data_IF_766945506075
#
_entry.id   IF_766945506075
#
_cell.length_a   1.000
_cell.length_b   1.000
_cell.length_c   1.000
_cell.angle_alpha   90.00
_cell.angle_beta   90.00
_cell.angle_gamma   90.00
#
_symmetry.space_group_name_H-M   'P 1'
#
loop_
_entity.id
_entity.type
_entity.pdbx_description
1 polymer ?
#
# COMPACT_ATOMS: atom_id res chain seq x y z
N UNK A 1 63.52 -23.60 -16.65
CA UNK A 1 63.62 -22.27 -18.45
C UNK A 1 61.84 -22.43 -18.37
N UNK A 2 61.49 -21.86 -17.59
CA UNK A 2 60.86 -20.51 -18.19
C UNK A 2 59.97 -20.67 -19.61
N UNK A 3 58.61 -20.52 -19.52
CA UNK A 3 57.77 -19.63 -19.04
C UNK A 3 56.76 -19.18 -17.99
N UNK A 4 56.47 -17.95 -17.25
CA UNK A 4 55.36 -17.70 -17.09
C UNK A 4 54.72 -17.01 -17.60
N UNK A 5 53.19 -17.26 -18.31
CA UNK A 5 52.12 -16.38 -18.80
C UNK A 5 51.25 -15.82 -17.93
N UNK A 6 51.81 -14.61 -17.20
CA UNK A 6 50.14 -13.84 -17.03
C UNK A 6 49.62 -13.19 -18.39
N UNK A 7 48.34 -12.95 -18.84
CA UNK A 7 47.56 -12.22 -17.79
C UNK A 7 46.52 -12.33 -18.12
N UNK A 8 45.18 -11.73 -17.71
CA UNK A 8 43.99 -10.74 -18.33
C UNK A 8 43.26 -11.59 -19.20
N UNK A 9 42.07 -11.85 -17.71
CA UNK A 9 40.91 -11.47 -18.21
C UNK A 9 39.45 -11.21 -19.21
N UNK A 10 38.98 -11.94 -19.15
CA UNK A 10 37.53 -12.04 -19.80
C UNK A 10 36.42 -11.83 -18.80
N UNK A 11 36.50 -10.87 -17.88
CA UNK A 11 35.74 -10.41 -16.78
C UNK A 11 33.95 -10.42 -18.25
N UNK A 12 33.47 -11.87 -18.04
CA UNK A 12 31.54 -11.20 -18.48
C UNK A 12 31.34 -10.90 -20.00
N UNK A 13 31.31 -11.70 -20.59
CA UNK A 13 30.42 -11.30 -22.12
C UNK A 13 29.27 -10.71 -21.89
N UNK A 14 29.03 -10.60 -21.14
CA UNK A 14 27.56 -9.72 -20.85
C UNK A 14 27.38 -8.25 -21.25
N UNK A 15 25.86 -7.87 -21.40
CA UNK A 15 25.75 -6.38 -22.10
C UNK A 15 26.16 -5.82 -21.53
N UNK A 16 26.47 -4.54 -21.03
CA UNK A 16 26.53 -3.39 -20.21
C UNK A 16 24.71 -3.57 -19.57
N UNK A 17 24.59 -3.34 -19.11
CA UNK A 17 23.41 -3.29 -18.04
C UNK A 17 22.56 -1.57 -18.20
N UNK A 18 21.59 -1.77 -18.63
CA UNK A 18 20.75 -0.24 -18.98
C UNK A 18 21.09 0.75 -17.52
N UNK A 19 20.90 2.61 -17.74
CA UNK A 19 21.13 3.03 -16.68
C UNK A 19 19.87 2.43 -15.58
N UNK A 20 18.52 2.01 -16.59
CA UNK A 20 17.19 1.97 -15.59
C UNK A 20 17.59 0.43 -14.85
N UNK A 21 18.00 -0.82 -15.34
CA UNK A 21 18.42 -1.52 -14.68
C UNK A 21 19.43 -1.16 -13.20
N UNK A 22 20.61 -0.08 -13.45
CA UNK A 22 21.57 -0.03 -12.43
C UNK A 22 21.00 0.75 -11.56
N UNK A 23 19.75 1.69 -11.70
CA UNK A 23 19.19 2.38 -11.05
C UNK A 23 17.80 1.43 -10.23
N UNK A 24 17.54 0.26 -10.61
CA UNK A 24 16.49 -0.79 -9.77
C UNK A 24 17.41 -1.21 -8.58
N UNK A 25 18.39 -2.03 -9.87
CA UNK A 25 19.77 -2.57 -8.36
C UNK A 25 20.32 -2.13 -7.15
N UNK A 26 20.34 -0.61 -7.86
CA UNK A 26 20.65 0.14 -6.26
C UNK A 26 19.72 0.29 -5.45
N UNK A 27 18.32 0.84 -6.06
CA UNK A 27 16.97 0.18 -5.15
C UNK A 27 16.69 -0.60 -4.29
N UNK A 28 16.90 -1.91 -5.15
CA UNK A 28 16.89 -3.11 -4.56
C UNK A 28 18.08 -3.38 -3.16
N UNK A 29 18.89 -2.88 -3.22
CA UNK A 29 20.49 -3.23 -2.33
C UNK A 29 20.31 -2.01 -1.30
N UNK A 30 19.45 -0.98 -1.75
CA UNK A 30 18.97 -0.35 -0.43
C UNK A 30 18.27 -1.04 0.53
N UNK A 31 17.33 -1.18 -0.38
CA UNK A 31 15.95 -1.99 0.17
C UNK A 31 15.96 -3.25 1.23
N UNK A 32 17.38 -4.00 0.41
CA UNK A 32 17.97 -4.65 1.49
C UNK A 32 19.06 -4.69 2.62
N UNK A 33 19.91 -3.25 2.45
CA UNK A 33 20.07 -2.79 3.68
C UNK A 33 18.98 -1.94 4.98
N UNK A 34 18.43 -1.82 4.38
CA UNK A 34 17.30 -1.01 5.21
C UNK A 34 16.90 -2.04 6.09
N UNK A 35 16.65 -3.25 5.40
CA UNK A 35 16.07 -4.54 5.85
C UNK A 35 14.99 -4.63 5.62
N UNK A 36 14.47 -4.17 4.31
CA UNK A 36 12.95 -3.91 3.78
C UNK A 36 13.33 -4.93 2.85
N UNK A 37 12.44 -5.77 3.24
CA UNK A 37 12.10 -7.52 2.26
C UNK A 37 10.70 -7.28 1.85
N UNK A 38 11.26 -6.73 0.54
CA UNK A 38 9.83 -6.83 -0.61
C UNK A 38 8.91 -8.25 -1.00
N UNK A 39 8.50 -8.85 0.18
CA UNK A 39 7.64 -9.86 0.34
C UNK A 39 6.15 -9.59 -0.50
N UNK A 40 6.49 -9.98 -2.03
CA UNK A 40 4.55 -10.04 -2.58
C UNK A 40 3.58 -10.74 -1.47
N UNK A 41 2.46 -10.00 -1.32
CA UNK A 41 1.23 -10.57 -0.33
C UNK A 41 1.32 -11.77 -0.47
N UNK A 42 0.82 -12.85 -0.17
CA UNK A 42 0.68 -13.87 -0.14
C UNK A 42 -1.08 -13.78 -0.46
N UNK A 43 -1.23 -15.48 -1.17
CA UNK A 43 -2.83 -15.05 -1.45
C UNK A 43 -3.72 -15.41 -0.28
N UNK A 44 -3.58 -15.38 0.68
CA UNK A 44 -4.36 -15.55 1.95
C UNK A 44 -4.44 -13.81 2.32
N UNK A 45 -2.87 -13.44 2.48
CA UNK A 45 -3.24 -11.75 2.94
C UNK A 45 -3.72 -11.25 1.66
N UNK A 46 -3.78 -11.48 0.49
CA UNK A 46 -4.55 -10.93 -0.98
C UNK A 46 -6.29 -11.25 -0.48
N UNK A 47 -6.59 -12.50 -0.01
CA UNK A 47 -7.83 -12.43 0.17
C UNK A 47 -8.51 -12.34 1.65
N UNK A 48 -7.61 -11.83 2.83
CA UNK A 48 -7.74 -11.19 3.52
C UNK A 48 -8.13 -9.39 3.37
N UNK A 49 -7.08 -9.27 2.45
CA UNK A 49 -7.21 -7.31 2.25
C UNK A 49 -8.64 -6.96 1.10
N UNK A 50 -8.71 -8.10 0.56
CA UNK A 50 -10.34 -8.07 -0.35
C UNK A 50 -10.91 -7.84 0.50
N UNK A 51 -11.39 -8.70 1.19
CA UNK A 51 -12.61 -8.42 2.32
C UNK A 51 -12.47 -7.29 3.47
N UNK A 52 -11.93 -7.37 3.80
CA UNK A 52 -11.09 -5.71 4.35
C UNK A 52 -11.86 -5.09 3.28
N UNK A 53 -11.65 -4.44 2.32
CA UNK A 53 -11.72 -3.68 1.26
C UNK A 53 -13.30 -3.72 1.05
N UNK A 54 -14.30 -4.87 1.03
CA UNK A 54 -15.51 -5.31 0.90
C UNK A 54 -16.38 -4.89 1.99
N UNK A 55 -15.62 -5.43 3.20
CA UNK A 55 -16.83 -4.61 4.75
C UNK A 55 -16.45 -3.33 4.63
N UNK A 56 -15.50 -2.54 4.50
CA UNK A 56 -15.62 -1.37 4.31
C UNK A 56 -16.03 -0.34 3.29
N UNK A 57 -16.20 -0.67 1.99
CA UNK A 57 -17.02 -0.09 0.95
C UNK A 57 -18.39 -0.54 1.63
N UNK A 58 -18.73 -1.76 2.13
CA UNK A 58 -20.47 -1.84 2.36
C UNK A 58 -20.49 -0.33 3.55
N UNK A 59 -19.51 -0.58 4.71
CA UNK A 59 -19.73 0.85 5.91
C UNK A 59 -20.09 2.13 5.16
N UNK A 60 -19.11 2.48 4.17
CA UNK A 60 -18.83 3.52 3.59
C UNK A 60 -20.31 3.92 2.59
N UNK A 61 -20.86 3.21 2.33
CA UNK A 61 -22.15 3.44 1.19
C UNK A 61 -23.19 3.38 1.86
N UNK A 62 -23.15 2.53 3.42
CA UNK A 62 -23.91 2.91 4.57
C UNK A 62 -24.59 3.93 5.34
N UNK A 63 -23.15 4.78 5.55
CA UNK A 63 -22.54 5.90 6.15
C UNK A 63 -23.50 6.83 4.92
N UNK A 64 -23.12 6.84 3.70
CA UNK A 64 -23.85 8.14 2.65
C UNK A 64 -24.98 7.62 2.46
N UNK A 65 -25.78 6.71 2.63
CA UNK A 65 -26.96 6.21 2.58
C UNK A 65 -27.82 7.16 4.14
N UNK A 66 -27.14 6.98 4.75
CA UNK A 66 -27.75 7.97 6.44
C UNK A 66 -27.25 9.13 5.93
N UNK A 67 -26.44 9.73 5.50
CA UNK A 67 -26.08 11.32 5.12
C UNK A 67 -27.00 11.66 4.33
N UNK A 68 -26.87 11.29 3.56
CA UNK A 68 -28.36 11.72 1.87
C UNK A 68 -29.57 11.60 2.74
N UNK A 69 -29.97 10.76 3.69
CA UNK A 69 -31.37 10.50 4.60
C UNK A 69 -31.68 11.78 5.02
N UNK A 70 -30.66 11.94 6.32
CA UNK A 70 -30.56 13.18 6.71
C UNK A 70 -30.44 14.36 6.28
N UNK A 71 -29.70 14.61 5.19
CA UNK A 71 -29.56 16.01 4.65
C UNK A 71 -31.33 16.22 3.81
N UNK A 72 -31.83 15.10 3.63
CA UNK A 72 -32.98 15.66 2.86
C UNK A 72 -34.35 16.18 3.83
N UNK A 73 -34.04 15.73 5.37
CA UNK A 73 -34.98 16.22 6.25
C UNK A 73 -34.50 17.11 7.06
N UNK A 74 -33.40 17.75 6.28
CA UNK A 74 -32.57 18.69 7.53
C UNK A 74 -32.61 20.41 6.41
N UNK A 75 -33.57 21.13 7.35
CA UNK A 75 -33.62 22.23 6.27
C UNK A 75 -33.14 23.84 6.93
N UNK A 76 -32.75 23.52 8.10
CA UNK A 76 -32.02 24.45 8.31
C UNK A 76 -30.18 24.22 8.27
N UNK A 77 -29.68 25.37 7.55
CA UNK A 77 -28.18 25.65 7.06
C UNK A 77 -27.52 25.45 8.03
N UNK A 78 -27.35 25.90 9.29
CA UNK A 78 -26.45 25.83 10.33
C UNK A 78 -26.03 23.50 10.62
N UNK A 79 -27.54 23.33 10.69
CA UNK A 79 -27.35 21.64 10.71
C UNK A 79 -27.42 21.05 9.85
N UNK A 80 -27.07 21.40 8.56
CA UNK A 80 -27.10 20.90 7.35
C UNK A 80 -25.04 20.81 7.32
N UNK A 81 -24.84 22.19 7.65
CA UNK A 81 -23.12 22.58 7.69
C UNK A 81 -22.75 21.33 8.73
N UNK A 82 -23.49 21.43 10.06
CA UNK A 82 -23.09 20.26 11.20
C UNK A 82 -23.25 18.73 10.40
N UNK A 83 -24.38 18.39 9.83
CA UNK A 83 -23.90 16.78 9.19
C UNK A 83 -23.13 16.81 8.37
N UNK A 84 -22.63 17.63 7.59
CA UNK A 84 -21.87 17.65 6.69
C UNK A 84 -20.10 17.04 7.12
N UNK A 85 -20.09 18.22 7.90
CA UNK A 85 -18.75 17.72 9.07
C UNK A 85 -18.49 16.55 9.27
N UNK A 86 -19.58 16.02 10.41
CA UNK A 86 -19.70 15.04 11.14
C UNK A 86 -20.17 13.68 9.84
N UNK A 87 -20.05 13.78 8.57
CA UNK A 87 -20.04 12.47 7.74
C UNK A 87 -18.85 13.00 7.20
N UNK A 88 -18.27 13.77 6.89
CA UNK A 88 -16.78 13.50 6.34
C UNK A 88 -15.62 13.81 7.31
N UNK A 89 -16.11 13.61 8.87
CA UNK A 89 -15.00 12.79 10.03
C UNK A 89 -15.41 11.49 9.85
N UNK A 90 -16.50 11.55 9.92
CA UNK A 90 -16.82 9.09 9.90
C UNK A 90 -16.45 8.88 8.29
N UNK A 91 -16.44 9.35 7.41
CA UNK A 91 -16.05 8.73 5.91
C UNK A 91 -14.53 8.83 6.34
N UNK A 92 -13.69 9.94 6.79
CA UNK A 92 -12.36 9.50 6.56
C UNK A 92 -11.20 8.81 7.88
N UNK A 93 -12.34 8.67 8.78
CA UNK A 93 -12.40 7.79 9.81
C UNK A 93 -11.83 6.27 9.53
N UNK A 94 -13.36 5.73 8.55
CA UNK A 94 -13.48 5.20 8.27
C UNK A 94 -12.46 4.36 7.20
N UNK A 95 -11.94 5.54 6.39
CA UNK A 95 -10.85 5.15 5.07
C UNK A 95 -9.88 5.18 5.95
N UNK A 96 -9.31 5.66 6.65
CA UNK A 96 -8.27 5.66 7.53
C UNK A 96 -8.05 4.25 8.34
N UNK A 97 -9.16 3.36 9.17
CA UNK A 97 -9.50 1.95 9.34
C UNK A 97 -8.92 1.14 8.85
N UNK A 98 -9.70 1.38 7.58
CA UNK A 98 -9.65 0.12 6.33
C UNK A 98 -8.31 0.42 5.98
N UNK A 99 -7.12 1.54 5.78
CA UNK A 99 -5.99 1.53 5.19
C UNK A 99 -4.90 0.91 6.26
N UNK A 100 -5.28 1.44 7.39
CA UNK A 100 -4.19 0.95 8.12
C UNK A 100 -4.68 -0.85 8.96
N UNK A 101 -6.19 -1.21 8.76
CA UNK A 101 -5.86 -3.16 8.49
C UNK A 101 -5.21 -3.21 7.37
N UNK A 102 -5.51 -2.89 6.13
CA UNK A 102 -4.79 -3.35 4.50
C UNK A 102 -3.32 -3.27 5.55
N UNK A 103 -2.24 -2.79 5.85
CA UNK A 103 -1.44 -2.48 5.86
C UNK A 103 -0.76 -3.32 6.73
N UNK A 104 -1.66 -3.44 7.90
CA UNK A 104 -1.26 -4.64 8.67
C UNK A 104 -1.17 -6.22 8.29
N UNK A 105 -1.95 -6.54 7.42
CA UNK A 105 -2.58 -7.32 6.51
C UNK A 105 -1.19 -7.34 5.55
N UNK A 106 -0.81 -6.40 5.35
CA UNK A 106 0.52 -6.81 4.48
C UNK A 106 1.29 -6.47 4.63
N UNK A 107 1.86 -5.98 6.12
CA UNK A 107 3.10 -6.33 6.49
C UNK A 107 2.94 -7.79 7.56
N UNK A 108 2.06 -8.64 7.53
CA UNK A 108 1.76 -9.72 8.30
C UNK A 108 1.67 -10.16 9.91
N UNK A 109 1.28 -8.43 10.18
CA UNK A 109 1.39 -8.55 11.69
C UNK A 109 0.13 -9.17 11.94
N UNK A 110 0.50 -9.82 13.33
CA UNK A 110 -1.14 -10.33 13.81
C UNK A 110 -1.97 -9.42 14.67
N UNK A 111 -3.53 -9.60 14.41
CA UNK A 111 -4.78 -9.26 14.87
C UNK A 111 -4.43 -9.51 16.29
N UNK A 112 -4.03 -8.24 17.29
CA UNK A 112 -4.18 -8.47 18.41
C UNK A 112 -5.77 -8.18 19.18
#
# INVERSE_FOLDING_TARGET
MGTREETTKTMSDQPPKSAYEIAMERLRQKDVEDGIERRPPTEQQKAAMTEVRSVYEAKLAQEDVMYRSALLRTVDPEARATLQEEYQRARARLVSERDAKIARIRSGEPNA
#
